data_IF_958357712671
#
_entry.id   IF_958357712671
#
_cell.length_a   1.000
_cell.length_b   1.000
_cell.length_c   1.000
_cell.angle_alpha   90.00
_cell.angle_beta   90.00
_cell.angle_gamma   90.00
#
_symmetry.space_group_name_H-M   'P 1'
#
loop_
_entity.id
_entity.type
_entity.pdbx_description
1 polymer ?
#
# COMPACT_ATOMS: atom_id res chain seq x y z
N UNK A 1 5.31 -9.14 -13.53
CA UNK A 1 5.10 -10.30 -12.46
C UNK A 1 5.70 -10.36 -11.43
N UNK A 2 5.23 -10.91 -10.13
CA UNK A 2 6.21 -10.87 -8.80
C UNK A 2 5.94 -12.65 -8.51
N UNK A 3 6.82 -13.13 -7.89
CA UNK A 3 6.43 -14.32 -7.23
C UNK A 3 7.23 -14.17 -5.82
N UNK A 4 6.30 -15.08 -4.88
CA UNK A 4 7.18 -14.79 -3.69
C UNK A 4 6.87 -16.16 -3.14
N UNK A 5 8.30 -16.77 -2.88
CA UNK A 5 8.27 -18.31 -2.25
C UNK A 5 8.91 -18.21 -1.04
N UNK A 6 8.17 -18.87 0.18
CA UNK A 6 8.86 -19.53 1.11
C UNK A 6 9.36 -18.20 1.94
N UNK A 7 8.86 -16.87 1.89
CA UNK A 7 8.85 -15.30 3.02
C UNK A 7 8.91 -15.51 4.32
N UNK A 8 9.87 -15.82 4.93
CA UNK A 8 9.91 -15.54 6.49
C UNK A 8 10.58 -14.34 6.82
N UNK A 9 10.01 -13.63 7.79
CA UNK A 9 10.79 -12.41 8.67
C UNK A 9 10.69 -12.97 9.78
N UNK A 10 11.63 -12.49 10.69
CA UNK A 10 11.79 -12.22 12.27
C UNK A 10 12.83 -11.00 12.53
N UNK A 11 12.28 -10.54 13.78
CA UNK A 11 12.89 -9.29 14.24
C UNK A 11 13.08 -10.23 15.56
N UNK A 12 14.56 -10.25 16.35
CA UNK A 12 15.42 -10.83 16.93
C UNK A 12 14.54 -12.61 17.46
N UNK A 13 14.00 -12.82 18.14
CA UNK A 13 13.39 -13.68 18.41
C UNK A 13 11.70 -14.08 18.00
N UNK A 14 11.51 -12.08 17.70
CA UNK A 14 9.90 -12.67 17.20
C UNK A 14 9.93 -12.90 15.58
N UNK A 15 8.89 -14.03 15.33
CA UNK A 15 8.56 -14.25 14.39
C UNK A 15 7.66 -13.18 13.39
N UNK A 16 7.70 -12.68 12.78
CA UNK A 16 6.75 -11.60 12.29
C UNK A 16 6.01 -12.07 10.61
N UNK A 17 6.40 -12.84 9.64
CA UNK A 17 6.06 -13.71 8.39
C UNK A 17 6.26 -14.64 8.80
N UNK A 18 5.82 -15.99 8.13
CA UNK A 18 6.00 -17.32 8.27
C UNK A 18 5.67 -17.80 6.71
N UNK A 19 6.11 -18.29 6.28
CA UNK A 19 6.08 -19.05 4.95
C UNK A 19 5.19 -18.20 4.15
N UNK A 20 5.28 -17.43 3.75
CA UNK A 20 4.14 -16.74 2.73
C UNK A 20 4.74 -16.86 1.19
N UNK A 21 3.98 -17.10 0.55
CA UNK A 21 3.57 -17.82 -0.68
C UNK A 21 2.63 -16.80 -1.66
N UNK A 22 2.77 -15.85 -2.55
CA UNK A 22 2.11 -15.05 -3.33
C UNK A 22 2.61 -15.15 -4.25
N UNK A 23 1.32 -14.60 -5.51
CA UNK A 23 1.62 -14.44 -7.02
C UNK A 23 0.51 -13.49 -7.08
N UNK A 24 1.84 -12.23 -7.74
CA UNK A 24 1.12 -11.40 -7.76
C UNK A 24 0.95 -10.71 -9.72
N UNK A 25 0.17 -11.30 -10.54
CA UNK A 25 0.45 -10.63 -11.95
C UNK A 25 0.04 -9.42 -12.62
N UNK A 26 0.85 -9.13 -13.47
CA UNK A 26 0.53 -7.99 -14.16
C UNK A 26 -0.92 -7.16 -14.18
N UNK A 27 -1.13 -6.10 -14.02
CA UNK A 27 -2.02 -5.13 -14.94
C UNK A 27 -3.69 -5.66 -13.87
N UNK A 28 -3.22 -6.09 -12.66
CA UNK A 28 -4.11 -6.75 -11.31
C UNK A 28 -3.76 -5.60 -10.38
N UNK A 29 -5.20 -5.64 -9.43
CA UNK A 29 -4.96 -4.68 -8.44
C UNK A 29 -5.16 -6.32 -6.93
N UNK A 30 -4.48 -6.12 -6.23
CA UNK A 30 -4.12 -7.19 -5.02
C UNK A 30 -4.44 -6.29 -3.35
N UNK A 31 -5.20 -7.27 -2.56
CA UNK A 31 -5.48 -6.17 -1.45
C UNK A 31 -5.12 -7.08 -0.33
N UNK A 32 -4.36 -6.66 0.34
CA UNK A 32 -3.64 -7.39 1.55
C UNK A 32 -4.47 -6.83 3.04
N UNK A 33 -5.19 -7.76 3.54
CA UNK A 33 -6.54 -7.37 4.98
C UNK A 33 -5.87 -8.07 5.88
N UNK A 34 -5.92 -7.32 6.93
CA UNK A 34 -5.00 -8.28 8.45
C UNK A 34 -5.21 -7.13 9.80
N UNK A 35 -5.02 -7.62 10.93
CA UNK A 35 -4.91 -6.58 11.69
C UNK A 35 -3.78 -6.11 12.14
N UNK A 36 -4.01 -5.05 12.91
CA UNK A 36 -2.83 -4.25 12.92
C UNK A 36 -1.70 -5.24 13.78
N UNK A 37 -0.72 -4.98 13.11
CA UNK A 37 0.50 -5.82 13.92
C UNK A 37 0.54 -7.65 13.12
N UNK A 38 -0.40 -7.70 12.06
CA UNK A 38 -0.33 -9.39 11.30
C UNK A 38 0.72 -9.43 10.22
N UNK A 39 1.45 -8.48 9.99
CA UNK A 39 3.24 -8.34 9.32
C UNK A 39 2.63 -7.48 7.61
N UNK A 40 1.54 -7.05 7.81
CA UNK A 40 1.40 -6.45 6.16
C UNK A 40 2.62 -5.56 5.94
N UNK A 41 2.63 -4.28 6.85
CA UNK A 41 3.95 -3.67 6.65
C UNK A 41 5.66 -3.89 6.84
N UNK A 42 5.07 -5.08 7.02
CA UNK A 42 6.74 -6.09 7.32
C UNK A 42 6.61 -6.85 5.71
N UNK A 43 5.85 -7.36 5.25
CA UNK A 43 5.34 -8.29 4.12
C UNK A 43 5.81 -7.37 2.62
N UNK A 44 5.44 -5.71 2.70
CA UNK A 44 5.72 -4.75 1.95
C UNK A 44 7.29 -4.09 1.89
N UNK A 45 7.48 -4.18 3.02
CA UNK A 45 9.32 -3.47 3.46
C UNK A 45 9.85 -4.79 2.78
N UNK A 46 9.49 -6.27 2.84
CA UNK A 46 10.54 -7.00 2.19
C UNK A 46 10.30 -7.35 0.80
N UNK A 47 9.35 -6.74 0.48
CA UNK A 47 9.29 -6.82 -1.15
C UNK A 47 9.57 -5.65 -1.89
N UNK A 48 9.83 -4.56 -1.06
CA UNK A 48 10.51 -3.03 -1.74
C UNK A 48 11.83 -3.22 -1.74
N UNK A 49 12.55 -4.70 -0.52
CA UNK A 49 14.05 -4.83 -0.52
C UNK A 49 14.11 -3.66 0.39
N UNK A 50 13.61 -3.50 1.34
CA UNK A 50 13.69 -2.49 2.79
C UNK A 50 14.01 -3.23 3.57
N UNK A 51 13.66 -4.63 3.94
CA UNK A 51 14.54 -5.43 4.98
C UNK A 51 14.78 -6.79 4.00
N UNK A 52 15.46 -7.31 4.95
CA UNK A 52 15.86 -8.76 5.11
C UNK A 52 15.09 -9.70 5.35
N UNK A 53 14.71 -10.55 4.42
CA UNK A 53 13.82 -11.80 4.77
C UNK A 53 14.39 -13.30 4.03
N UNK A 54 14.38 -14.61 4.90
CA UNK A 54 14.38 -15.85 4.28
C UNK A 54 13.54 -15.89 3.19
N UNK A 55 13.47 -16.88 2.02
CA UNK A 55 12.93 -17.45 1.11
C UNK A 55 13.46 -16.45 -0.30
N UNK A 56 12.44 -16.47 -1.29
CA UNK A 56 12.74 -16.02 -2.82
C UNK A 56 12.04 -14.83 -3.12
N UNK A 57 11.91 -13.76 -3.38
CA UNK A 57 11.18 -12.59 -4.28
C UNK A 57 11.18 -12.49 -5.70
N UNK A 58 11.13 -13.09 -6.48
CA UNK A 58 11.52 -13.17 -8.05
C UNK A 58 10.31 -11.77 -8.56
N UNK A 59 10.87 -11.14 -9.05
CA UNK A 59 10.47 -9.94 -10.16
C UNK A 59 11.19 -9.83 -11.34
N UNK A 60 10.06 -9.84 -12.43
CA UNK A 60 10.96 -9.91 -14.03
C UNK A 60 11.10 -8.23 -14.28
N UNK A 61 11.11 -7.25 -13.59
CA UNK A 61 11.61 -6.28 -13.40
C UNK A 61 12.58 -5.96 -12.97
N UNK A 62 13.77 -6.68 -12.90
CA UNK A 62 14.82 -6.16 -12.06
C UNK A 62 14.47 -5.80 -10.47
N UNK A 63 15.22 -4.76 -9.96
CA UNK A 63 15.72 -4.57 -8.28
C UNK A 63 14.22 -3.31 -7.97
N UNK A 64 13.48 -3.56 -6.86
CA UNK A 64 12.63 -2.81 -6.35
C UNK A 64 12.88 -1.26 -6.77
N UNK A 65 13.60 -0.88 -6.73
CA UNK A 65 14.31 0.65 -6.37
C UNK A 65 13.85 1.14 -8.11
N UNK A 66 13.85 0.12 -9.00
CA UNK A 66 13.96 1.27 -10.31
C UNK A 66 12.22 0.68 -10.94
N UNK A 67 11.94 0.19 -10.34
CA UNK A 67 10.46 0.31 -11.19
C UNK A 67 9.19 0.55 -9.85
N UNK A 68 9.17 -0.01 -8.77
CA UNK A 68 8.44 0.15 -7.38
C UNK A 68 8.04 1.46 -7.23
N UNK A 69 7.26 1.97 -6.87
CA UNK A 69 6.15 2.85 -6.03
C UNK A 69 5.93 2.71 -4.70
N UNK A 70 6.57 2.52 -3.41
CA UNK A 70 5.72 2.82 -2.14
C UNK A 70 5.29 3.30 -1.21
N UNK A 71 3.96 3.50 -1.22
CA UNK A 71 3.72 4.86 -0.45
C UNK A 71 3.64 3.49 0.95
N UNK A 72 4.45 4.69 2.03
CA UNK A 72 4.68 4.06 3.34
C UNK A 72 3.16 4.44 4.23
N UNK A 73 2.95 3.79 5.33
CA UNK A 73 1.89 4.08 6.12
C UNK A 73 2.07 5.53 6.77
N UNK A 74 3.06 5.81 7.53
CA UNK A 74 3.90 7.07 7.06
C UNK A 74 4.87 7.39 6.55
N UNK A 75 4.82 8.09 5.57
CA UNK A 75 6.07 8.65 4.77
C UNK A 75 7.00 10.06 5.37
N UNK A 76 8.53 9.39 5.11
CA UNK A 76 9.45 10.20 6.06
C UNK A 76 9.56 11.19 5.16
N UNK A 77 9.93 12.26 5.75
CA UNK A 77 10.46 13.70 4.85
C UNK A 77 11.63 14.05 6.51
N UNK A 78 12.33 14.44 5.31
CA UNK A 78 13.74 15.49 5.84
C UNK A 78 13.02 17.11 6.26
N UNK A 79 13.73 17.25 7.48
CA UNK A 79 13.42 18.49 7.97
C UNK A 79 13.09 19.48 7.48
N UNK A 80 14.02 20.09 6.17
CA UNK A 80 13.93 21.49 5.34
C UNK A 80 13.65 20.79 3.66
N UNK A 81 12.70 20.18 3.50
CA UNK A 81 12.45 19.50 2.16
C UNK A 81 11.24 20.09 1.93
N UNK A 82 10.64 21.23 1.07
CA UNK A 82 9.16 21.43 0.77
C UNK A 82 9.05 20.46 -0.07
N UNK A 83 7.44 21.14 -0.48
CA UNK A 83 6.56 19.54 -0.99
C UNK A 83 7.26 19.79 -2.84
N UNK A 84 7.49 20.61 -3.31
CA UNK A 84 8.06 20.72 -4.76
C UNK A 84 9.38 19.72 -4.80
N UNK A 85 10.40 20.04 -4.02
CA UNK A 85 11.28 19.25 -4.27
C UNK A 85 11.74 17.99 -3.29
N UNK A 86 10.78 17.87 -2.80
CA UNK A 86 10.71 16.14 -2.41
C UNK A 86 10.20 15.69 -3.96
N UNK A 87 9.00 16.01 -4.44
CA UNK A 87 8.76 15.29 -5.72
C UNK A 87 10.22 15.71 -6.32
N UNK A 88 10.44 16.36 -7.14
CA UNK A 88 11.58 16.51 -7.55
C UNK A 88 12.87 15.41 -7.44
N UNK A 89 13.20 15.39 -6.21
CA UNK A 89 14.17 14.97 -5.26
C UNK A 89 13.62 12.87 -6.02
N UNK A 90 12.67 12.50 -5.72
CA UNK A 90 11.85 10.80 -6.24
C UNK A 90 11.96 11.14 -7.78
N UNK A 91 11.27 12.35 -8.20
CA UNK A 91 11.48 12.05 -9.71
C UNK A 91 12.91 11.78 -10.21
N UNK A 92 13.78 12.59 -10.30
CA UNK A 92 14.99 12.54 -10.29
C UNK A 92 15.31 11.05 -10.19
N UNK A 93 15.55 10.38 -8.94
CA UNK A 93 16.10 9.24 -8.64
C UNK A 93 15.61 8.14 -9.39
N UNK A 94 14.43 8.44 -10.36
CA UNK A 94 13.96 7.37 -11.35
C UNK A 94 14.31 8.16 -12.50
N UNK A 95 15.25 9.19 -13.00
CA UNK A 95 15.45 9.78 -14.19
C UNK A 95 14.66 10.66 -14.53
N UNK A 96 13.38 10.51 -14.24
CA UNK A 96 12.82 11.72 -14.63
C UNK A 96 12.38 12.90 -14.80
N UNK A 97 12.88 13.39 -15.49
CA UNK A 97 13.18 15.12 -16.00
C UNK A 97 12.26 15.69 -16.55
N UNK A 98 12.01 17.12 -16.65
CA UNK A 98 10.90 17.29 -17.00
C UNK A 98 9.43 17.83 -16.66
N UNK A 99 9.02 17.29 -15.42
CA UNK A 99 7.86 17.16 -14.64
C UNK A 99 7.59 18.29 -14.76
N UNK A 100 6.24 19.03 -15.13
CA UNK A 100 5.81 20.27 -14.74
C UNK A 100 4.52 19.77 -13.06
N UNK A 101 5.67 20.10 -12.29
CA UNK A 101 4.54 19.48 -11.31
C UNK A 101 3.89 20.11 -10.52
N UNK A 102 3.89 21.37 -10.55
CA UNK A 102 2.58 22.18 -10.34
C UNK A 102 1.42 22.30 -11.16
N UNK A 103 1.24 21.59 -12.31
CA UNK A 103 0.20 21.39 -13.56
C UNK A 103 -0.11 19.84 -13.13
N UNK A 104 0.64 19.00 -12.16
CA UNK A 104 0.36 17.90 -11.68
C UNK A 104 -0.21 17.66 -10.38
N UNK A 105 -0.23 18.86 -9.60
CA UNK A 105 -0.22 18.85 -8.35
C UNK A 105 -2.27 18.67 -7.95
N UNK A 106 -2.71 17.78 -8.02
CA UNK A 106 -3.74 17.22 -8.27
C UNK A 106 -4.61 17.51 -6.46
N UNK A 107 -3.74 17.66 -5.58
CA UNK A 107 -4.17 17.73 -3.97
C UNK A 107 -4.30 19.28 -3.23
N UNK A 108 -4.14 20.18 -4.65
CA UNK A 108 -3.71 21.48 -4.29
C UNK A 108 -2.88 21.68 -3.18
N UNK A 109 -1.72 20.89 -2.95
CA UNK A 109 -0.81 21.30 -1.76
C UNK A 109 -0.13 22.55 -1.71
N UNK A 110 0.02 22.70 -0.85
CA UNK A 110 1.14 24.08 -0.91
C UNK A 110 2.87 23.99 -0.73
N UNK A 111 2.93 23.67 -2.28
CA UNK A 111 4.67 22.78 -2.75
C UNK A 111 5.62 23.81 -2.21
N UNK A 112 5.16 25.01 -1.65
CA UNK A 112 6.16 25.78 -1.78
C UNK A 112 6.67 25.90 -0.52
N UNK A 113 6.03 25.53 0.67
CA UNK A 113 6.34 25.28 2.62
C UNK A 113 6.81 23.75 2.48
N UNK A 114 7.91 23.49 3.82
CA UNK A 114 7.76 22.87 4.13
C UNK A 114 7.76 21.18 4.63
N UNK A 115 7.82 19.99 4.17
CA UNK A 115 6.95 18.95 3.86
C UNK A 115 6.73 18.93 5.75
N UNK A 116 7.26 18.93 6.51
CA UNK A 116 7.04 18.80 7.67
C UNK A 116 6.31 19.55 8.59
N UNK A 117 5.52 20.52 7.68
CA UNK A 117 4.45 21.17 8.52
C UNK A 117 3.07 20.67 7.87
N UNK A 118 3.25 19.73 6.53
CA UNK A 118 1.96 19.10 6.19
C UNK A 118 1.40 18.58 7.23
N UNK A 119 0.04 18.33 7.43
CA UNK A 119 -1.11 16.75 7.77
C UNK A 119 -0.58 16.08 7.69
N UNK A 120 -1.04 15.03 8.35
CA UNK A 120 -1.10 13.76 8.11
C UNK A 120 -1.35 12.89 6.66
N UNK A 121 -2.59 13.64 6.14
CA UNK A 121 -3.32 13.36 4.73
C UNK A 121 -2.56 14.53 4.00
N UNK A 122 -2.35 15.63 4.18
CA UNK A 122 -1.14 16.18 3.28
C UNK A 122 0.04 15.59 2.99
N UNK A 123 0.80 14.99 4.18
CA UNK A 123 2.15 14.44 3.77
C UNK A 123 1.76 12.67 3.05
N UNK A 124 0.78 12.17 3.34
CA UNK A 124 0.00 10.97 2.50
C UNK A 124 0.31 11.52 0.90
N UNK A 125 -0.73 12.32 0.90
CA UNK A 125 -0.92 12.83 -0.76
C UNK A 125 -0.07 13.62 -1.49
N UNK A 126 0.97 13.87 -1.11
CA UNK A 126 2.37 14.61 -0.87
C UNK A 126 3.20 12.93 -1.51
N UNK A 127 3.61 11.99 -1.00
CA UNK A 127 4.22 11.14 -1.37
C UNK A 127 3.39 9.99 -2.52
N UNK A 128 2.13 9.57 -2.18
CA UNK A 128 1.48 9.41 -3.20
C UNK A 128 1.97 10.20 -4.22
N UNK A 129 1.48 11.78 -4.95
CA UNK A 129 1.87 12.26 -5.64
C UNK A 129 3.38 11.85 -6.42
N UNK A 130 4.00 11.87 -5.86
CA UNK A 130 5.71 11.37 -5.48
C UNK A 130 6.36 10.39 -6.46
N UNK A 131 5.41 9.25 -5.69
CA UNK A 131 5.58 7.91 -6.56
C UNK A 131 4.59 7.48 -7.88
N UNK A 132 3.70 8.22 -7.84
CA UNK A 132 2.86 8.59 -9.30
C UNK A 132 3.73 9.06 -10.28
N UNK A 133 4.53 10.16 -10.26
CA UNK A 133 5.24 10.85 -10.95
C UNK A 133 6.48 10.48 -11.40
N UNK A 134 6.67 9.14 -11.12
CA UNK A 134 7.92 8.22 -10.43
C UNK A 134 7.91 7.17 -11.87
N UNK A 135 6.69 7.27 -12.77
CA UNK A 135 6.88 6.45 -13.89
C UNK A 135 6.91 4.84 -13.82
N UNK A 136 6.47 4.62 -12.22
CA UNK A 136 6.67 2.86 -11.80
C UNK A 136 5.74 1.89 -12.49
N UNK A 137 5.93 0.64 -12.26
CA UNK A 137 5.48 -0.35 -12.43
C UNK A 137 4.65 -0.69 -11.99
N UNK A 138 5.14 -1.11 -10.80
CA UNK A 138 4.40 -1.61 -9.64
C UNK A 138 4.37 -0.44 -8.47
N UNK A 139 3.15 -0.86 -8.05
CA UNK A 139 3.12 0.36 -6.61
C UNK A 139 2.55 -0.70 -5.26
N UNK A 140 3.15 0.31 -4.29
CA UNK A 140 2.80 -0.58 -2.77
C UNK A 140 1.88 0.41 -2.45
N UNK A 141 1.18 0.23 -1.61
CA UNK A 141 0.00 1.69 -0.81
C UNK A 141 -0.19 1.05 0.62
N UNK A 142 0.48 1.26 1.24
CA UNK A 142 0.45 0.61 2.43
C UNK A 142 -0.60 1.78 3.16
N UNK A 143 -2.22 1.37 3.60
CA UNK A 143 -2.91 1.71 4.12
C UNK A 143 -2.98 3.50 3.29
N UNK A 144 -3.41 3.62 1.72
CA UNK A 144 -3.82 4.68 1.62
C UNK A 144 -4.28 5.51 1.76
N UNK A 145 -5.43 5.08 2.22
CA UNK A 145 -6.99 5.43 2.95
C UNK A 145 -7.09 6.33 4.06
N UNK A 146 -6.10 6.06 5.28
CA UNK A 146 -5.78 5.93 6.45
C UNK A 146 -5.24 8.01 6.12
N UNK A 147 -6.13 8.46 7.08
CA UNK A 147 -6.26 9.82 7.76
C UNK A 147 -5.91 10.69 6.35
N UNK A 148 -6.47 10.46 5.38
CA UNK A 148 -7.08 11.01 4.23
C UNK A 148 -8.18 12.06 4.03
N UNK A 149 -8.83 12.86 3.97
CA UNK A 149 -10.21 13.29 3.33
C UNK A 149 -10.94 12.68 2.83
N UNK A 150 -12.32 12.93 2.75
CA UNK A 150 -13.17 12.13 1.77
C UNK A 150 -13.05 12.20 -0.06
N UNK A 151 -12.99 13.85 -0.59
CA UNK A 151 -12.83 13.91 -1.82
C UNK A 151 -11.54 13.42 -2.59
N UNK A 152 -10.02 13.42 -1.08
CA UNK A 152 -9.09 13.05 -1.75
C UNK A 152 -9.04 11.48 -1.49
N UNK A 153 -9.55 10.37 -0.67
CA UNK A 153 -10.08 9.14 -1.22
C UNK A 153 -10.77 8.63 -2.30
N UNK A 154 -11.60 9.58 -3.16
CA UNK A 154 -12.09 9.34 -4.24
C UNK A 154 -11.35 9.47 -5.34
N UNK A 155 -10.27 10.54 -5.45
CA UNK A 155 -8.92 11.53 -6.10
C UNK A 155 -8.07 9.40 -6.36
N UNK A 156 -7.42 9.16 -5.15
CA UNK A 156 -7.09 7.84 -4.73
C UNK A 156 -7.60 6.14 -5.23
N UNK A 157 -8.79 6.28 -5.46
CA UNK A 157 -9.65 5.35 -5.62
C UNK A 157 -9.97 5.19 -7.33
N UNK A 158 -9.82 6.59 -8.38
CA UNK A 158 -9.38 7.07 -9.70
C UNK A 158 -8.33 6.87 -10.30
N UNK A 159 -7.81 7.14 -9.12
CA UNK A 159 -6.04 6.91 -9.67
C UNK A 159 -5.67 5.29 -9.45
N UNK A 160 -6.52 4.62 -8.81
CA UNK A 160 -6.26 2.91 -8.96
C UNK A 160 -6.68 2.08 -10.53
N UNK A 161 -7.71 2.77 -10.24
CA UNK A 161 -8.15 2.60 -11.46
C UNK A 161 -7.95 2.83 -12.68
N UNK A 162 -7.57 3.93 -13.10
CA UNK A 162 -6.47 4.74 -14.17
C UNK A 162 -4.95 4.09 -14.08
N UNK A 163 -4.25 3.43 -13.62
CA UNK A 163 -3.04 2.69 -13.19
C UNK A 163 -3.64 0.93 -13.82
N UNK A 164 -4.89 0.99 -13.17
CA UNK A 164 -5.07 -0.49 -13.54
C UNK A 164 -5.11 -0.50 -14.85
N UNK A 165 -6.02 0.65 -15.55
CA UNK A 165 -6.26 0.48 -17.09
C UNK A 165 -5.04 0.75 -17.85
N UNK A 166 -3.64 0.90 -17.07
CA UNK A 166 -2.50 1.42 -18.13
C UNK A 166 -1.58 -0.02 -17.74
N UNK A 167 -2.23 -0.77 -17.14
CA UNK A 167 -1.83 -2.26 -16.91
C UNK A 167 -0.45 -2.33 -15.65
N UNK A 168 -0.83 -1.16 -15.13
CA UNK A 168 0.50 -1.44 -13.93
C UNK A 168 -0.74 -1.96 -12.77
N UNK A 169 0.24 -3.29 -11.88
CA UNK A 169 0.17 -3.95 -10.64
C UNK A 169 0.31 -3.34 -9.57
N UNK A 170 -0.77 -3.17 -8.64
CA UNK A 170 -1.06 -2.26 -7.18
C UNK A 170 -1.13 -3.30 -6.42
N UNK A 171 -0.29 -3.39 -5.02
CA UNK A 171 -0.67 -4.17 -3.83
C UNK A 171 -1.10 -2.71 -3.28
N UNK A 172 -2.36 -3.17 -1.94
CA UNK A 172 -2.79 -2.19 -1.18
C UNK A 172 -3.13 -3.35 0.09
N UNK A 173 -2.83 -2.98 0.93
CA UNK A 173 -3.02 -2.76 2.08
C UNK A 173 -3.88 -1.88 3.06
N UNK A 174 -5.24 -2.36 3.56
CA UNK A 174 -6.20 -1.49 4.19
C UNK A 174 -6.73 -2.49 5.58
N UNK A 175 -7.44 -1.75 6.52
CA UNK A 175 -8.07 -2.54 7.78
C UNK A 175 -9.55 -2.06 7.43
N UNK A 176 -9.77 -1.03 6.50
CA UNK A 176 -11.40 -1.21 6.07
C UNK A 176 -11.87 -2.01 4.91
N UNK A 177 -12.58 -2.90 4.95
CA UNK A 177 -12.43 -3.65 3.94
C UNK A 177 -13.34 -3.64 2.86
N UNK A 178 -14.72 -2.30 2.56
CA UNK A 178 -15.04 -1.93 1.52
C UNK A 178 -13.98 -1.03 1.10
N UNK A 179 -13.22 -0.29 1.32
CA UNK A 179 -12.43 0.40 0.33
C UNK A 179 -11.29 -0.72 -0.60
N UNK A 180 -11.04 -2.05 0.05
CA UNK A 180 -10.40 -3.26 -0.62
C UNK A 180 -11.42 -3.88 -1.72
N UNK A 181 -12.81 -3.69 -1.72
CA UNK A 181 -13.60 -4.44 -2.14
C UNK A 181 -13.77 -3.03 -3.77
N UNK A 182 -14.35 -2.14 -3.50
CA UNK A 182 -14.24 -1.58 -4.91
C UNK A 182 -12.98 -1.55 -5.48
N UNK A 183 -11.64 -2.00 -5.34
CA UNK A 183 -11.13 -1.17 -6.09
C UNK A 183 -9.76 -2.84 -6.08
N UNK A 184 -9.89 -3.85 -5.65
CA UNK A 184 -9.38 -5.26 -5.67
C UNK A 184 -9.94 -6.32 -6.56
N UNK A 185 -8.87 -6.94 -7.31
CA UNK A 185 -9.06 -8.43 -7.96
C UNK A 185 -9.16 -9.35 -6.82
N UNK A 186 -8.35 -9.32 -6.31
CA UNK A 186 -8.00 -10.58 -5.15
C UNK A 186 -7.93 -10.08 -3.60
N UNK A 187 -8.45 -11.00 -2.76
CA UNK A 187 -7.65 -10.30 -1.60
C UNK A 187 -7.00 -11.37 -1.08
N UNK A 188 -6.07 -11.24 -0.05
CA UNK A 188 -5.15 -11.70 0.96
C UNK A 188 -5.71 -11.34 1.98
N UNK A 189 -5.90 -12.66 3.00
CA UNK A 189 -6.20 -12.36 4.23
C UNK A 189 -4.71 -12.88 4.77
N UNK A 190 -4.29 -11.82 5.55
CA UNK A 190 -2.55 -11.95 6.48
C UNK A 190 -3.07 -12.15 7.98
N UNK A 191 -2.76 -13.20 8.73
CA UNK A 191 -3.08 -13.22 9.96
C UNK A 191 -2.17 -13.82 10.83
N UNK A 192 -1.48 -13.50 11.59
CA UNK A 192 -0.40 -13.66 12.64
C UNK A 192 1.14 -14.29 12.05
N UNK A 193 1.45 -12.97 10.78
CA UNK A 193 2.37 -13.45 10.03
C UNK A 193 2.01 -15.02 8.92
N UNK A 194 1.03 -15.20 8.52
CA UNK A 194 0.72 -16.29 7.17
C UNK A 194 -0.78 -15.53 6.57
N UNK A 195 -0.32 -16.22 5.56
CA UNK A 195 -1.92 -15.93 4.47
C UNK A 195 -2.65 -17.23 4.88
N UNK A 196 -3.74 -17.06 5.22
CA UNK A 196 -4.80 -17.83 5.92
C UNK A 196 -5.83 -18.13 4.65
N UNK A 197 -5.98 -17.00 3.91
CA UNK A 197 -7.03 -17.22 2.79
C UNK A 197 -6.97 -16.37 1.94
N UNK A 198 -6.99 -16.54 0.05
CA UNK A 198 -7.23 -15.69 -0.50
C UNK A 198 -8.70 -15.95 -1.23
N UNK A 199 -9.27 -14.73 -1.83
CA UNK A 199 -10.17 -14.49 -2.69
C UNK A 199 -10.18 -13.59 -3.42
N UNK A 200 -11.16 -13.96 -4.96
CA UNK A 200 -11.54 -13.69 -5.71
C UNK A 200 -12.82 -12.70 -5.47
N UNK A 201 -12.29 -11.79 -6.60
CA UNK A 201 -13.94 -10.71 -6.37
C UNK A 201 -15.26 -11.55 -6.20
N UNK A 202 -15.56 -12.51 -7.05
CA UNK A 202 -16.78 -12.87 -6.46
C UNK A 202 -17.23 -12.96 -5.34
N UNK A 203 -15.94 -13.44 -4.17
CA UNK A 203 -16.23 -14.18 -3.36
C UNK A 203 -16.01 -12.91 -1.89
N UNK A 204 -16.13 -11.29 -2.26
CA UNK A 204 -15.53 -10.47 -1.51
C UNK A 204 -16.75 -10.48 -0.05
N UNK A 205 -18.05 -10.39 -0.72
CA UNK A 205 -19.27 -10.34 0.21
C UNK A 205 -19.18 -11.28 1.45
N UNK A 206 -18.85 -12.38 0.82
CA UNK A 206 -18.45 -13.36 1.90
C UNK A 206 -17.34 -13.26 2.94
N UNK A 207 -16.30 -12.94 2.69
CA UNK A 207 -15.25 -12.71 3.13
C UNK A 207 -15.43 -11.67 3.81
N UNK A 208 -16.24 -10.38 3.68
CA UNK A 208 -16.66 -9.17 4.64
C UNK A 208 -17.48 -10.02 5.67
N UNK A 209 -18.05 -10.58 5.60
CA UNK A 209 -19.23 -11.40 6.65
C UNK A 209 -18.52 -11.74 7.70
N UNK A 210 -17.74 -12.75 6.62
CA UNK A 210 -16.76 -13.75 7.75
C UNK A 210 -16.03 -13.09 9.30
N UNK A 211 -15.05 -11.83 8.58
CA UNK A 211 -14.33 -10.74 9.29
C UNK A 211 -15.45 -9.89 10.28
N UNK A 212 -16.27 -9.67 9.64
CA UNK A 212 -17.44 -9.07 10.83
C UNK A 212 -17.45 -9.90 12.15
N UNK A 213 -18.18 -11.59 11.51
CA UNK A 213 -18.44 -11.97 12.46
C UNK A 213 -17.59 -12.32 13.40
N UNK A 214 -16.02 -12.60 12.77
CA UNK A 214 -14.96 -12.67 14.15
C UNK A 214 -14.28 -11.49 14.83
N UNK A 215 -14.60 -10.92 14.61
CA UNK A 215 -14.14 -9.66 15.20
C UNK A 215 -15.07 -9.10 16.12
N UNK A 216 -16.42 -9.35 15.24
CA UNK A 216 -17.70 -8.68 16.47
C UNK A 216 -17.80 -9.98 17.65
N UNK A 217 -17.89 -11.22 17.39
CA UNK A 217 -18.18 -12.33 18.08
C UNK A 217 -19.08 -12.31 19.08
N UNK A 218 -18.56 -12.27 20.47
CA UNK A 218 -19.12 -12.34 21.62
C UNK A 218 -18.95 -10.75 22.35
N UNK A 219 -18.62 -10.31 21.96
CA UNK A 219 -17.78 -8.44 22.41
C UNK A 219 -19.00 -7.70 22.59
N UNK A 220 -19.90 -7.64 21.89
CA UNK A 220 -21.16 -6.80 21.86
C UNK A 220 -22.20 -7.53 23.18
N UNK A 221 -22.39 -8.95 23.56
CA UNK A 221 -23.31 -9.04 24.60
C UNK A 221 -22.23 -8.82 25.45
N UNK A 222 -20.99 -8.91 25.51
CA UNK A 222 -20.40 -8.79 26.69
C UNK A 222 -20.64 -7.17 27.73
N UNK A 223 -20.91 -6.29 26.53
CA UNK A 223 -21.43 -4.80 27.43
C UNK A 223 -22.80 -5.23 28.17
N UNK A 224 -23.75 -5.92 27.85
CA UNK A 224 -25.07 -5.96 28.50
C UNK A 224 -25.86 -4.93 28.38
N UNK A 225 -25.84 -4.14 27.39
CA UNK A 225 -26.80 -2.66 26.60
C UNK A 225 -28.08 -3.38 27.25
N UNK A 226 -28.86 -2.50 27.85
CA UNK A 226 -29.83 -2.49 28.41
C UNK A 226 -31.01 -0.87 27.67
#
# INVERSE_FOLDING_TARGET
MISIENLSKSYGSKVVLENINLNFENGKVYGIVGENGAGKTTLFKCIAGLEKHNGAIICEYGKPKDFLGYLQTEPFFFSKITGNEYIQLLCNARNVTNTDIKEKNIFDLPLNEYAVKYSTGMRKKLAFTAILLQENKLFILDEPFNGVDIHSNIIITEIIYKLKEMGKSIIISSHIFSTLNDTCDEIFLLKNGQIIKSVLKEEFSNLEREMKAFTIGNKIEKLNLK
#
